data_IF_143971526473
#
_entry.id   IF_143971526473
#
_cell.length_a   1.000
_cell.length_b   1.000
_cell.length_c   1.000
_cell.angle_alpha   90.00
_cell.angle_beta   90.00
_cell.angle_gamma   90.00
#
_symmetry.space_group_name_H-M   'P 1'
#
loop_
_entity.id
_entity.type
_entity.pdbx_description
1 polymer ?
#
# COMPACT_ATOMS: atom_id res chain seq x y z
N UNK A 1 3.36 -23.64 13.75
CA UNK A 1 1.76 -22.86 14.72
C UNK A 1 0.84 -24.26 14.49
N UNK A 2 0.29 -24.95 15.59
CA UNK A 2 -0.52 -26.49 15.37
C UNK A 2 -1.50 -25.55 16.06
N UNK A 3 -2.85 -25.09 15.38
CA UNK A 3 -4.88 -24.97 16.08
C UNK A 3 -4.88 -26.23 16.87
N UNK A 4 -5.59 -26.10 17.46
CA UNK A 4 -5.99 -27.93 17.93
C UNK A 4 -7.73 -28.08 17.59
N UNK A 5 -7.35 -27.61 16.16
CA UNK A 5 -8.12 -27.45 15.03
C UNK A 5 -8.08 -28.44 14.44
N UNK A 6 -8.49 -29.91 13.90
CA UNK A 6 -7.95 -30.52 12.87
C UNK A 6 -8.91 -29.85 11.57
N UNK A 7 -8.75 -28.81 11.26
CA UNK A 7 -9.09 -28.55 9.71
C UNK A 7 -9.32 -29.47 9.02
N UNK A 8 -8.78 -30.27 8.33
CA UNK A 8 -8.85 -31.42 7.75
C UNK A 8 -10.68 -32.11 8.22
N UNK A 9 -10.42 -32.86 9.36
CA UNK A 9 -12.19 -33.12 9.74
C UNK A 9 -12.97 -32.03 9.36
N UNK A 10 -12.87 -30.89 9.92
CA UNK A 10 -13.82 -29.81 9.46
C UNK A 10 -13.61 -29.66 8.51
N UNK A 11 -13.17 -29.51 7.47
CA UNK A 11 -13.70 -29.38 6.23
C UNK A 11 -14.13 -30.50 4.84
N UNK A 12 -14.18 -31.92 5.34
CA UNK A 12 -14.46 -33.08 4.97
C UNK A 12 -15.92 -32.91 5.68
N UNK A 13 -16.29 -32.42 6.76
CA UNK A 13 -17.26 -32.27 7.42
C UNK A 13 -18.48 -31.20 6.92
N UNK A 14 -18.07 -30.52 6.21
CA UNK A 14 -18.82 -29.35 6.03
C UNK A 14 -19.17 -29.76 4.54
N UNK A 15 -18.59 -30.74 4.08
CA UNK A 15 -19.20 -31.60 2.48
C UNK A 15 -20.34 -32.47 2.82
N UNK A 16 -20.33 -33.12 4.06
CA UNK A 16 -21.14 -33.96 4.34
C UNK A 16 -22.26 -33.35 4.78
N UNK A 17 -23.62 -34.20 5.09
CA UNK A 17 -25.04 -33.70 5.85
C UNK A 17 -24.59 -33.45 7.28
N UNK A 18 -23.53 -32.95 7.64
CA UNK A 18 -23.42 -32.90 9.31
C UNK A 18 -24.71 -31.85 9.75
N UNK A 19 -24.43 -31.70 11.13
CA UNK A 19 -25.10 -30.76 11.73
C UNK A 19 -24.78 -29.19 11.83
N UNK A 20 -24.99 -27.91 11.35
CA UNK A 20 -24.27 -26.78 11.49
C UNK A 20 -23.48 -26.21 12.50
N UNK A 21 -22.73 -26.07 12.77
CA UNK A 21 -21.87 -25.82 14.01
C UNK A 21 -21.67 -24.53 14.64
N UNK A 22 -22.65 -23.96 15.52
CA UNK A 22 -22.67 -22.23 15.53
C UNK A 22 -21.58 -21.92 15.65
N UNK A 23 -21.30 -20.34 14.98
CA UNK A 23 -20.42 -19.45 15.07
C UNK A 23 -19.30 -19.09 16.14
N UNK A 24 -19.81 -19.49 17.60
CA UNK A 24 -19.42 -19.15 18.69
C UNK A 24 -18.56 -20.90 19.00
N UNK A 25 -18.94 -21.77 18.45
CA UNK A 25 -17.66 -22.89 18.47
C UNK A 25 -16.06 -22.39 18.39
N UNK A 26 -16.28 -21.78 17.03
CA UNK A 26 -14.60 -21.36 16.92
C UNK A 26 -14.39 -20.46 17.61
N UNK A 27 -15.26 -19.22 18.22
CA UNK A 27 -14.90 -18.19 19.18
C UNK A 27 -14.22 -18.12 20.10
N UNK A 28 -15.02 -19.73 20.98
CA UNK A 28 -14.76 -19.92 22.01
C UNK A 28 -12.94 -20.33 21.75
N UNK A 29 -12.71 -21.23 20.97
CA UNK A 29 -11.22 -21.77 20.65
C UNK A 29 -10.43 -21.01 20.49
N UNK A 30 -10.71 -19.79 19.51
CA UNK A 30 -9.79 -18.24 19.23
C UNK A 30 -9.71 -17.94 20.55
N UNK A 31 -10.31 -17.61 21.41
CA UNK A 31 -9.86 -16.84 22.80
C UNK A 31 -9.26 -17.53 24.00
N UNK A 32 -9.47 -18.75 23.46
CA UNK A 32 -8.47 -19.53 24.54
C UNK A 32 -7.33 -19.68 24.14
N UNK A 33 -6.98 -19.85 22.51
CA UNK A 33 -5.10 -19.68 22.14
C UNK A 33 -5.06 -18.38 22.62
N UNK A 34 -5.61 -16.97 22.15
CA UNK A 34 -5.27 -15.68 22.75
C UNK A 34 -4.86 -15.83 24.32
N UNK A 35 -5.58 -16.35 24.85
CA UNK A 35 -4.99 -16.18 26.47
C UNK A 35 -3.74 -17.04 27.04
N UNK A 36 -3.64 -17.97 26.17
CA UNK A 36 -2.86 -18.73 25.98
C UNK A 36 -1.05 -18.07 25.83
N UNK A 37 -1.35 -17.70 24.86
CA UNK A 37 -0.09 -16.39 23.94
C UNK A 37 0.19 -14.99 25.16
N UNK A 38 -0.73 -14.35 25.77
CA UNK A 38 -0.84 -13.77 26.74
C UNK A 38 -0.11 -13.91 27.87
N UNK A 39 -0.24 -15.08 28.43
CA UNK A 39 0.06 -15.67 29.41
C UNK A 39 1.88 -16.43 29.21
N UNK A 40 2.30 -16.98 28.01
CA UNK A 40 3.68 -17.47 27.56
C UNK A 40 4.29 -15.47 27.49
N UNK A 41 3.57 -14.78 26.72
CA UNK A 41 4.50 -13.22 26.65
C UNK A 41 4.82 -12.73 27.92
N UNK A 42 4.28 -13.21 28.93
CA UNK A 42 4.53 -12.44 30.42
C UNK A 42 5.40 -13.33 31.19
N UNK A 43 6.04 -14.67 30.95
CA UNK A 43 7.39 -15.09 31.27
C UNK A 43 8.36 -14.41 30.50
N UNK A 44 8.56 -14.35 29.34
CA UNK A 44 9.59 -13.87 28.40
C UNK A 44 10.02 -12.53 28.78
N UNK A 45 9.45 -11.67 29.37
CA UNK A 45 9.71 -10.34 29.82
C UNK A 45 10.76 -10.42 31.08
N UNK A 46 10.37 -10.84 32.02
CA UNK A 46 11.37 -11.08 33.17
C UNK A 46 12.49 -11.81 33.67
N UNK A 47 13.06 -11.90 32.12
CA UNK A 47 14.44 -12.86 32.38
C UNK A 47 15.63 -11.89 31.35
N UNK A 48 15.67 -10.76 31.34
CA UNK A 48 16.77 -10.38 30.85
C UNK A 48 17.41 -9.30 31.80
N UNK A 49 17.73 -9.19 32.90
CA UNK A 49 18.49 -8.28 34.06
C UNK A 49 19.79 -9.75 34.68
N UNK A 50 20.78 -8.92 34.65
CA UNK A 50 21.90 -10.06 35.24
C UNK A 50 22.91 -11.19 34.37
N UNK A 51 23.64 -11.27 33.71
CA UNK A 51 25.32 -11.89 33.27
C UNK A 51 25.58 -11.08 31.99
N UNK A 52 26.95 -10.53 32.31
CA UNK A 52 27.94 -10.44 32.89
C UNK A 52 29.18 -10.79 31.99
N UNK A 53 30.31 -10.22 31.94
CA UNK A 53 31.50 -10.05 30.98
C UNK A 53 32.46 -11.61 31.38
N UNK A 54 32.64 -12.04 29.83
CA UNK A 54 33.59 -13.03 29.77
C UNK A 54 34.66 -12.50 28.57
N UNK A 55 35.88 -12.81 28.81
CA UNK A 55 36.91 -11.78 27.82
C UNK A 55 37.40 -13.50 27.01
N UNK A 56 37.77 -13.68 26.04
CA UNK A 56 38.94 -14.64 25.65
C UNK A 56 39.78 -13.50 24.75
N UNK A 57 41.05 -13.88 24.73
CA UNK A 57 42.28 -13.25 24.11
C UNK A 57 42.98 -14.05 23.17
N UNK A 58 44.09 -13.90 22.26
CA UNK A 58 44.83 -14.54 21.32
C UNK A 58 46.07 -15.55 21.61
N UNK A 59 46.90 -16.12 20.55
CA UNK A 59 46.82 -16.41 19.50
C UNK A 59 47.59 -17.67 19.15
N UNK A 60 49.00 -18.16 18.53
CA UNK A 60 49.15 -17.49 16.76
C UNK A 60 49.34 -18.84 16.12
N UNK A 61 49.55 -18.81 14.55
CA UNK A 61 49.89 -19.96 14.11
C UNK A 61 51.02 -19.59 12.50
N UNK A 62 51.98 -19.84 12.92
CA UNK A 62 53.44 -19.14 11.63
C UNK A 62 53.57 -20.65 10.65
N UNK A 63 53.88 -20.12 9.86
CA UNK A 63 54.62 -20.34 8.21
C UNK A 63 54.97 -21.51 7.95
N UNK A 64 55.64 -22.23 6.97
CA UNK A 64 56.58 -21.42 5.97
C UNK A 64 56.91 -21.64 4.77
N UNK A 65 57.14 -20.47 4.24
CA UNK A 65 58.29 -20.37 2.74
C UNK A 65 57.66 -21.07 1.32
N UNK A 66 57.64 -20.40 0.45
CA UNK A 66 58.49 -21.00 -0.87
C UNK A 66 58.97 -19.92 -1.96
N UNK A 67 60.42 -19.54 -1.81
CA UNK A 67 61.18 -18.64 -2.44
C UNK A 67 61.53 -18.91 -3.95
N UNK A 68 61.55 -18.43 -4.75
CA UNK A 68 62.10 -18.45 -6.12
C UNK A 68 62.22 -17.25 -6.94
N UNK A 69 62.84 -16.85 -7.96
CA UNK A 69 63.34 -15.83 -8.07
C UNK A 69 63.55 -15.44 -9.67
N UNK A 70 62.47 -13.41 -9.61
CA UNK A 70 63.28 -12.50 -11.21
C UNK A 70 62.97 -12.94 -12.46
N UNK A 71 62.15 -12.29 -13.16
CA UNK A 71 62.85 -11.65 -14.20
C UNK A 71 62.04 -10.42 -14.43
N UNK A 72 62.90 -9.17 -14.47
CA UNK A 72 62.35 -7.58 -14.84
C UNK A 72 61.85 -7.10 -16.31
N UNK A 73 61.09 -6.68 -16.63
CA UNK A 73 60.74 -6.20 -17.34
C UNK A 73 60.14 -4.60 -17.37
N UNK A 74 60.67 -3.66 -17.35
CA UNK A 74 60.07 -2.20 -17.56
C UNK A 74 59.27 -1.42 -18.44
N UNK A 75 57.97 -1.13 -18.36
CA UNK A 75 57.18 -0.19 -19.72
C UNK A 75 56.33 0.23 -19.05
N UNK A 76 56.80 2.11 -19.17
CA UNK A 76 56.01 3.33 -19.52
C UNK A 76 54.81 3.25 -17.95
N UNK A 77 54.97 4.14 -17.11
CA UNK A 77 54.66 4.74 -16.59
C UNK A 77 53.77 5.72 -17.37
N UNK A 78 52.44 5.72 -17.62
CA UNK A 78 51.66 7.03 -17.53
C UNK A 78 50.43 6.69 -16.47
N UNK A 79 50.73 8.05 -15.58
CA UNK A 79 49.88 8.22 -14.77
C UNK A 79 48.53 8.29 -15.16
N UNK A 80 47.60 7.35 -14.92
CA UNK A 80 46.33 8.06 -15.05
C UNK A 80 46.06 9.13 -13.83
N UNK A 81 46.00 10.70 -14.22
CA UNK A 81 45.42 11.35 -13.30
C UNK A 81 43.55 12.06 -12.71
N UNK A 82 43.30 10.70 -13.18
CA UNK A 82 42.04 10.10 -12.66
C UNK A 82 41.34 9.27 -11.75
N UNK A 83 42.65 8.56 -11.15
CA UNK A 83 42.46 7.72 -10.25
C UNK A 83 41.87 8.16 -8.47
N UNK A 84 41.83 9.39 -8.53
CA UNK A 84 41.49 9.87 -7.05
C UNK A 84 40.04 10.29 -7.61
N UNK A 85 39.54 11.35 -8.37
CA UNK A 85 38.33 11.28 -8.70
C UNK A 85 37.07 10.06 -8.84
N UNK A 86 37.74 8.95 -9.34
CA UNK A 86 37.04 7.94 -9.27
C UNK A 86 36.97 6.59 -7.96
N UNK A 87 37.63 7.06 -7.37
CA UNK A 87 37.66 6.73 -6.42
C UNK A 87 36.66 7.69 -5.14
N UNK A 88 36.81 9.38 -5.17
CA UNK A 88 36.01 10.32 -4.65
C UNK A 88 34.37 10.07 -5.07
N UNK A 89 34.52 9.67 -6.45
CA UNK A 89 33.12 9.51 -6.79
C UNK A 89 32.41 8.56 -6.61
N UNK A 90 33.06 7.01 -6.07
CA UNK A 90 32.30 5.77 -5.75
C UNK A 90 31.97 5.87 -4.16
N UNK A 91 32.96 6.79 -3.23
CA UNK A 91 33.19 7.32 -1.92
C UNK A 91 31.34 8.23 -1.57
N UNK A 92 31.06 8.66 -2.54
CA UNK A 92 30.72 9.88 -2.61
C UNK A 92 28.97 9.39 -2.87
N UNK A 93 29.39 8.24 -3.46
CA UNK A 93 27.63 7.37 -3.89
C UNK A 93 27.12 6.53 -3.13
N UNK A 94 28.84 5.89 -1.93
CA UNK A 94 28.26 4.58 -1.17
C UNK A 94 27.34 5.76 0.09
N UNK A 95 28.34 7.16 0.44
CA UNK A 95 27.96 8.29 1.62
C UNK A 95 26.14 8.26 0.98
N UNK A 96 25.84 8.79 -0.12
CA UNK A 96 24.58 9.31 -0.85
C UNK A 96 23.67 8.18 -0.44
N UNK A 97 24.13 6.83 -0.73
CA UNK A 97 23.46 5.12 -0.34
C UNK A 97 23.31 5.41 0.94
N UNK A 98 24.55 5.30 1.91
CA UNK A 98 24.07 5.45 3.05
C UNK A 98 23.54 6.52 4.02
N UNK A 99 23.32 7.50 3.55
CA UNK A 99 22.20 8.89 3.85
C UNK A 99 20.96 8.64 3.37
N UNK A 100 20.64 8.14 2.00
CA UNK A 100 19.25 7.64 2.19
C UNK A 100 19.00 6.61 2.83
N UNK A 101 19.70 5.66 3.15
CA UNK A 101 19.14 4.57 4.04
C UNK A 101 18.78 5.06 5.66
N UNK A 102 20.00 6.30 6.00
CA UNK A 102 18.98 6.87 7.36
C UNK A 102 18.24 7.77 6.81
N UNK A 103 17.67 8.14 6.11
CA UNK A 103 17.17 9.42 5.78
C UNK A 103 15.54 8.44 5.54
N UNK A 104 15.71 7.20 4.61
CA UNK A 104 14.51 6.75 4.92
C UNK A 104 13.93 5.59 5.84
N UNK A 105 14.68 6.05 6.78
CA UNK A 105 14.71 4.85 8.50
C UNK A 105 13.58 5.58 9.41
N UNK A 106 12.61 5.92 8.52
CA UNK A 106 11.24 5.54 9.50
C UNK A 106 11.15 4.02 9.50
N UNK A 107 11.14 3.09 10.66
CA UNK A 107 11.09 1.56 10.15
C UNK A 107 10.16 1.27 9.70
N UNK A 108 10.79 0.93 8.10
CA UNK A 108 10.01 0.49 7.09
C UNK A 108 9.83 -1.17 7.62
N UNK A 109 8.62 -1.31 7.50
CA UNK A 109 7.45 -2.47 7.77
C UNK A 109 7.77 -3.20 6.59
N UNK A 110 8.30 -4.34 6.43
CA UNK A 110 8.50 -5.29 5.38
C UNK A 110 7.20 -6.51 5.76
N UNK A 111 6.69 -6.53 7.28
CA UNK A 111 5.34 -7.08 7.20
C UNK A 111 5.91 -8.60 7.07
N UNK A 112 7.49 -9.34 7.12
CA UNK A 112 8.08 -10.50 7.00
C UNK A 112 8.25 -10.91 5.63
N UNK A 113 7.67 -9.74 4.87
CA UNK A 113 8.20 -10.29 3.09
C UNK A 113 9.27 -9.57 2.60
N UNK A 114 9.86 -9.81 1.35
CA UNK A 114 11.03 -9.43 0.58
C UNK A 114 11.36 -8.33 0.51
N UNK A 115 10.53 -7.60 0.50
CA UNK A 115 10.75 -6.05 -0.01
C UNK A 115 9.44 -5.22 0.88
N UNK A 116 9.86 -3.57 0.74
CA UNK A 116 8.70 -3.17 0.57
C UNK A 116 8.49 -2.13 0.00
N UNK A 117 7.64 -0.71 -0.71
CA UNK A 117 7.61 0.34 -1.10
C UNK A 117 7.87 1.34 -0.16
N UNK A 118 8.93 2.26 -0.26
CA UNK A 118 9.14 3.08 0.51
C UNK A 118 9.88 4.17 -0.05
N UNK A 119 9.59 5.87 0.42
CA UNK A 119 10.07 6.81 -0.67
C UNK A 119 9.93 6.71 -1.92
N UNK A 120 8.82 6.58 -2.64
CA UNK A 120 8.50 6.13 -3.61
C UNK A 120 9.21 5.41 -4.88
N UNK A 121 10.42 4.69 -3.55
CA UNK A 121 11.55 3.35 -4.12
C UNK A 121 11.13 1.63 -3.43
N UNK A 122 11.52 0.71 -4.10
CA UNK A 122 11.55 -0.25 -3.46
C UNK A 122 12.78 -0.69 -2.42
N UNK A 123 12.55 -1.06 -1.47
CA UNK A 123 13.74 -1.35 -0.40
C UNK A 123 13.45 -2.12 -0.32
N UNK A 124 15.09 -3.37 -0.01
CA UNK A 124 14.67 -4.79 0.02
C UNK A 124 14.62 -5.69 1.66
N UNK A 125 14.44 -6.34 2.22
CA UNK A 125 14.55 -6.50 3.42
C UNK A 125 16.04 -7.18 3.70
N UNK A 126 16.28 -7.56 5.00
CA UNK A 126 17.67 -8.26 5.17
C UNK A 126 17.42 -9.42 4.93
N UNK A 127 18.20 -10.42 4.06
CA UNK A 127 18.32 -11.49 3.68
C UNK A 127 17.46 -11.89 2.06
N UNK A 128 17.06 -10.66 1.72
CA UNK A 128 16.57 -10.38 0.46
C UNK A 128 17.83 -10.56 -0.37
N UNK A 129 18.37 -11.23 -1.57
CA UNK A 129 18.53 -11.59 -2.57
C UNK A 129 18.81 -10.61 -3.90
N UNK A 130 19.43 -10.98 -4.95
CA UNK A 130 18.84 -10.52 -6.14
C UNK A 130 17.19 -10.40 -6.70
N UNK A 131 16.72 -9.21 -7.12
CA UNK A 131 15.41 -9.00 -7.72
C UNK A 131 16.03 -9.82 -8.96
N UNK A 132 15.39 -11.13 -9.07
CA UNK A 132 15.30 -11.86 -10.33
C UNK A 132 14.84 -11.13 -11.45
N UNK A 133 13.32 -10.19 -11.58
CA UNK A 133 12.54 -10.11 -12.20
C UNK A 133 11.41 -8.60 -11.23
N UNK A 134 11.33 -7.85 -12.68
CA UNK A 134 10.30 -6.30 -11.19
C UNK A 134 9.42 -6.09 -12.85
N UNK A 135 8.45 -5.70 -12.41
CA UNK A 135 7.27 -5.18 -13.23
C UNK A 135 6.65 -4.26 -12.58
N UNK A 136 6.86 -2.99 -13.12
CA UNK A 136 6.33 -1.53 -12.91
C UNK A 136 5.11 -1.26 -13.06
N UNK A 137 4.56 -0.82 -11.79
CA UNK A 137 3.02 -0.38 -12.01
C UNK A 137 2.40 -1.58 -12.46
N UNK A 138 2.24 -2.76 -12.24
CA UNK A 138 1.28 -3.73 -12.54
C UNK A 138 -0.65 -3.56 -12.76
N UNK A 139 -0.66 -2.29 -11.59
CA UNK A 139 -2.11 -2.20 -11.48
C UNK A 139 -2.56 -1.28 -12.43
N UNK A 140 -1.69 -0.58 -12.77
CA UNK A 140 -1.83 0.15 -13.79
C UNK A 140 -2.44 1.30 -12.97
N UNK A 141 -2.11 1.67 -11.72
CA UNK A 141 -2.21 3.04 -10.79
C UNK A 141 -2.02 4.59 -11.21
N UNK A 142 -2.62 5.61 -11.63
CA UNK A 142 -2.60 7.06 -11.51
C UNK A 142 -1.61 7.28 -10.57
N UNK A 143 -1.04 8.65 -11.32
CA UNK A 143 0.12 9.40 -9.57
C UNK A 143 -0.78 9.32 -8.56
N UNK A 144 -2.54 9.56 -8.65
CA UNK A 144 -3.17 10.47 -7.52
C UNK A 144 -3.58 9.03 -6.72
N UNK A 145 -3.59 8.06 -7.75
CA UNK A 145 -4.09 6.85 -6.62
C UNK A 145 -2.81 6.44 -5.49
N UNK A 146 -1.85 6.13 -6.43
CA UNK A 146 -0.65 5.73 -5.66
C UNK A 146 0.39 4.79 -7.10
N UNK A 147 1.19 4.22 -6.35
CA UNK A 147 2.04 3.14 -6.83
C UNK A 147 2.15 1.61 -6.88
N UNK A 148 2.30 1.03 -7.65
CA UNK A 148 2.77 -0.39 -7.01
C UNK A 148 3.74 -0.81 -7.69
N UNK A 149 4.32 -2.30 -7.58
CA UNK A 149 5.56 -2.83 -7.84
C UNK A 149 4.96 -4.41 -7.63
N UNK A 150 5.77 -5.04 -8.20
CA UNK A 150 6.13 -6.65 -8.84
C UNK A 150 7.48 -6.97 -9.14
N UNK A 151 7.60 -7.89 -8.28
CA UNK A 151 9.19 -8.29 -8.13
C UNK A 151 9.18 -9.74 -7.65
N UNK A 152 10.02 -10.72 -8.29
CA UNK A 152 10.49 -12.02 -8.80
C UNK A 152 11.93 -11.78 -7.86
N UNK A 153 12.05 -12.05 -6.15
CA UNK A 153 13.04 -12.24 -5.21
C UNK A 153 13.70 -13.50 -4.57
N UNK A 154 15.02 -13.59 -4.78
CA UNK A 154 15.72 -14.96 -4.01
C UNK A 154 15.20 -13.82 -2.40
N UNK A 155 14.98 -14.70 -1.23
CA UNK A 155 14.83 -14.40 0.03
C UNK A 155 14.81 -15.39 0.73
N UNK A 156 15.93 -15.55 1.80
CA UNK A 156 16.34 -16.73 2.81
C UNK A 156 16.36 -18.01 1.73
N UNK A 157 17.04 -17.70 0.77
CA UNK A 157 17.64 -19.01 -0.03
C UNK A 157 15.90 -19.58 -0.96
N UNK A 158 14.98 -19.36 -1.05
CA UNK A 158 13.76 -19.43 -1.59
C UNK A 158 13.71 -18.07 -2.85
N UNK A 159 13.02 -18.90 -3.53
CA UNK A 159 12.33 -17.77 -4.67
C UNK A 159 10.86 -17.22 -3.98
N UNK A 160 10.50 -16.03 -4.27
CA UNK A 160 9.37 -15.61 -3.77
C UNK A 160 8.72 -14.32 -5.28
N UNK A 161 7.71 -14.40 -5.17
CA UNK A 161 6.71 -13.35 -5.75
C UNK A 161 6.48 -12.39 -4.82
N UNK A 162 5.91 -11.24 -5.18
CA UNK A 162 6.02 -10.23 -4.08
C UNK A 162 4.94 -8.85 -5.26
N UNK A 163 3.66 -8.51 -4.91
CA UNK A 163 3.34 -7.49 -4.99
C UNK A 163 2.81 -6.62 -3.92
N UNK A 164 3.25 -4.88 -4.51
CA UNK A 164 3.33 -3.91 -3.62
C UNK A 164 2.86 -2.84 -3.88
N UNK A 165 1.75 -2.60 -3.23
CA UNK A 165 0.91 -0.86 -3.68
C UNK A 165 1.13 -0.13 -2.20
N UNK A 166 1.48 1.20 -3.04
CA UNK A 166 1.72 1.96 -1.74
C UNK A 166 0.54 3.03 -2.19
N UNK A 167 -0.39 3.88 -1.73
CA UNK A 167 -1.28 4.97 -1.49
C UNK A 167 -1.17 5.83 -0.41
N UNK A 168 -1.74 7.11 -0.74
CA UNK A 168 -1.32 8.27 0.22
C UNK A 168 -1.65 8.25 1.47
N UNK A 169 -2.40 7.19 2.10
CA UNK A 169 -2.02 6.59 3.74
C UNK A 169 -2.13 5.37 4.05
N UNK A 170 -1.69 4.56 2.98
CA UNK A 170 -1.59 3.05 2.98
C UNK A 170 -1.02 2.15 2.26
N UNK A 171 -0.24 0.98 2.55
CA UNK A 171 0.64 0.51 1.57
C UNK A 171 0.08 -1.08 2.18
N UNK A 172 -0.25 -2.12 0.76
CA UNK A 172 -0.80 -3.26 0.60
C UNK A 172 0.56 -4.19 0.30
N UNK A 173 0.70 -5.62 0.83
CA UNK A 173 1.48 -5.98 0.09
C UNK A 173 1.27 -7.62 0.22
N UNK A 174 1.37 -8.36 -1.07
CA UNK A 174 1.04 -9.68 -0.99
C UNK A 174 1.92 -10.48 -2.15
N UNK A 175 2.77 -11.50 -0.63
CA UNK A 175 3.86 -12.09 -0.94
C UNK A 175 3.72 -13.42 -0.63
N UNK A 176 4.22 -14.53 -1.88
CA UNK A 176 4.03 -15.96 -1.52
C UNK A 176 5.16 -16.39 -2.08
N UNK A 177 5.93 -17.95 -1.77
CA UNK A 177 6.79 -18.78 -1.84
C UNK A 177 6.39 -18.68 -3.75
N UNK A 178 7.37 -18.99 -4.68
CA UNK A 178 7.31 -18.98 -6.07
C UNK A 178 6.70 -20.52 -6.27
N UNK A 179 5.46 -20.17 -6.91
CA UNK A 179 4.54 -21.12 -7.70
C UNK A 179 4.04 -21.29 -8.91
N UNK A 180 4.78 -21.96 -10.16
CA UNK A 180 3.94 -21.44 -11.03
C UNK A 180 5.07 -20.76 -11.81
N UNK A 181 4.76 -19.72 -12.83
CA UNK A 181 5.20 -18.66 -13.66
C UNK A 181 4.85 -17.70 -12.73
N UNK A 182 5.91 -16.81 -13.53
CA UNK A 182 5.81 -15.25 -12.61
C UNK A 182 4.57 -14.03 -13.13
N UNK A 183 4.67 -14.80 -14.64
CA UNK A 183 3.42 -13.98 -15.08
C UNK A 183 2.20 -14.34 -14.41
N UNK A 184 1.58 -15.58 -14.72
CA UNK A 184 0.19 -16.07 -14.25
C UNK A 184 -0.05 -15.94 -12.90
N UNK A 185 1.30 -15.90 -11.88
CA UNK A 185 0.53 -15.24 -10.73
C UNK A 185 0.16 -14.35 -10.73
N UNK A 186 0.87 -13.11 -10.60
CA UNK A 186 0.64 -11.63 -11.30
C UNK A 186 -0.66 -11.45 -11.91
N UNK A 187 -1.28 -12.10 -12.84
CA UNK A 187 -2.16 -11.78 -13.12
C UNK A 187 -3.45 -12.05 -12.25
N UNK A 188 -3.22 -13.06 -12.01
CA UNK A 188 -4.06 -13.43 -10.51
C UNK A 188 -3.95 -12.86 -9.33
N UNK A 189 -3.25 -12.51 -8.84
CA UNK A 189 -2.86 -11.40 -7.81
C UNK A 189 -3.55 -9.89 -8.16
N UNK A 190 -3.20 -9.40 -9.71
CA UNK A 190 -3.45 -8.15 -9.41
C UNK A 190 -4.95 -8.33 -9.88
N UNK A 191 -6.01 -9.28 -10.63
CA UNK A 191 -6.81 -9.44 -10.28
C UNK A 191 -7.85 -9.78 -8.82
N UNK A 192 -7.27 -10.33 -7.90
CA UNK A 192 -7.33 -10.19 -6.08
C UNK A 192 -7.52 -9.01 -6.25
N UNK A 193 -6.33 -8.05 -6.03
CA UNK A 193 -5.91 -6.67 -5.71
C UNK A 193 -6.77 -5.74 -6.07
N UNK A 194 -7.49 -6.14 -7.14
CA UNK A 194 -8.35 -4.91 -7.55
C UNK A 194 -9.39 -4.75 -7.41
N UNK A 195 -9.91 -6.01 -7.08
CA UNK A 195 -11.63 -6.44 -6.26
C UNK A 195 -11.54 -5.80 -5.00
N UNK A 196 -10.05 -5.86 -3.86
CA UNK A 196 -9.83 -5.40 -2.72
C UNK A 196 -9.96 -3.59 -3.07
N UNK A 197 -9.48 -3.37 -4.21
CA UNK A 197 -9.76 -2.04 -4.10
C UNK A 197 -10.92 -0.96 -4.71
N UNK A 198 -11.55 -1.85 -5.27
CA UNK A 198 -13.01 -1.35 -5.29
C UNK A 198 -13.51 -1.25 -3.89
N UNK A 199 -13.65 -2.60 -3.56
CA UNK A 199 -14.32 -2.75 -2.14
C UNK A 199 -13.79 -1.40 -1.03
N UNK A 200 -12.69 -1.55 -1.33
CA UNK A 200 -11.81 -0.12 -0.31
C UNK A 200 -12.40 0.80 -0.64
N UNK A 201 -13.05 0.90 -1.97
CA UNK A 201 -13.12 2.68 -2.92
C UNK A 201 -11.54 3.25 -3.45
N UNK A 202 -10.35 2.88 -3.84
CA UNK A 202 -9.13 2.96 -4.22
C UNK A 202 -9.28 2.98 -5.58
N UNK A 203 -10.12 2.12 -6.51
CA UNK A 203 -10.63 2.25 -7.95
C UNK A 203 -11.98 2.40 -8.02
N UNK A 204 -12.52 2.43 -8.80
CA UNK A 204 -13.69 2.69 -9.43
C UNK A 204 -14.19 1.07 -9.89
N UNK A 205 -15.58 0.39 -9.47
CA UNK A 205 -16.02 -0.52 -9.96
C UNK A 205 -16.11 0.07 -11.91
N UNK A 206 -15.77 -0.97 -12.79
CA UNK A 206 -15.34 -0.63 -14.14
C UNK A 206 -17.52 -0.45 -14.78
N UNK A 207 -17.37 0.15 -15.33
CA UNK A 207 -18.51 0.97 -15.83
C UNK A 207 -20.02 1.51 -14.73
N UNK A 208 -19.62 1.89 -13.39
CA UNK A 208 -20.09 2.66 -12.38
C UNK A 208 -19.70 4.44 -13.02
N UNK A 209 -20.96 5.22 -13.12
CA UNK A 209 -20.72 6.42 -13.11
C UNK A 209 -19.93 7.23 -12.53
N UNK A 210 -18.86 8.22 -13.13
CA UNK A 210 -18.06 9.31 -12.81
C UNK A 210 -18.64 10.17 -11.95
N UNK A 211 -18.16 10.65 -10.71
CA UNK A 211 -19.20 12.10 -10.37
C UNK A 211 -19.82 13.06 -11.29
N UNK A 212 -18.62 12.93 -12.12
CA UNK A 212 -18.79 14.38 -13.56
C UNK A 212 -19.71 13.66 -14.22
N UNK A 213 -20.04 12.36 -14.68
CA UNK A 213 -21.41 11.89 -15.25
C UNK A 213 -22.46 11.37 -14.20
N UNK A 214 -22.80 12.03 -13.33
CA UNK A 214 -23.70 12.32 -12.33
C UNK A 214 -25.12 13.04 -13.00
N UNK A 215 -24.75 14.41 -12.96
CA UNK A 215 -25.30 15.27 -13.36
C UNK A 215 -24.83 15.98 -14.16
N UNK A 216 -25.89 16.99 -15.16
CA UNK A 216 -26.30 17.41 -16.31
C UNK A 216 -26.58 19.04 -15.88
N UNK A 217 -26.86 20.05 -16.96
CA UNK A 217 -27.38 21.07 -16.89
C UNK A 217 -28.22 21.11 -17.55
N UNK A 218 -29.55 21.09 -17.52
CA UNK A 218 -30.43 21.34 -18.09
C UNK A 218 -30.90 22.34 -19.31
N UNK A 219 -31.53 22.89 -20.66
CA UNK A 219 -31.70 23.51 -20.89
C UNK A 219 -32.20 24.76 -20.01
N UNK A 220 -32.88 24.49 -19.29
CA UNK A 220 -33.87 25.37 -17.95
C UNK A 220 -32.71 26.29 -17.20
N UNK A 221 -31.41 25.67 -17.17
CA UNK A 221 -30.16 25.69 -15.96
C UNK A 221 -30.55 24.83 -14.98
N UNK A 222 -31.57 23.66 -14.81
CA UNK A 222 -31.95 22.92 -13.66
C UNK A 222 -30.23 22.01 -13.70
N UNK A 223 -30.23 21.41 -12.66
CA UNK A 223 -29.43 20.17 -12.62
C UNK A 223 -30.08 19.29 -12.64
N UNK A 224 -29.80 17.90 -13.70
CA UNK A 224 -30.49 16.61 -13.67
C UNK A 224 -30.16 15.56 -13.83
N UNK A 225 -30.06 14.39 -13.48
CA UNK A 225 -29.56 13.11 -13.84
C UNK A 225 -29.03 13.02 -14.93
N UNK A 226 -27.90 12.88 -15.25
CA UNK A 226 -26.94 12.53 -16.69
C UNK A 226 -27.22 11.07 -17.55
N UNK A 227 -27.61 9.97 -16.17
CA UNK A 227 -28.06 8.84 -17.07
C UNK A 227 -29.17 8.72 -16.46
N UNK A 228 -29.30 7.02 -16.73
CA UNK A 228 -30.76 6.75 -16.44
C UNK A 228 -30.26 6.00 -15.12
N UNK A 229 -28.80 5.53 -14.82
CA UNK A 229 -28.19 5.21 -13.76
C UNK A 229 -28.27 5.85 -12.38
N UNK A 230 -29.07 7.37 -12.49
CA UNK A 230 -28.88 8.50 -11.57
C UNK A 230 -29.96 9.01 -11.57
N UNK A 231 -30.84 8.95 -9.94
CA UNK A 231 -31.85 9.08 -9.67
C UNK A 231 -31.58 10.76 -9.36
N UNK A 232 -32.04 12.00 -9.06
CA UNK A 232 -32.20 13.13 -8.45
C UNK A 232 -32.95 13.25 -7.84
N UNK A 233 -32.55 12.87 -6.15
CA UNK A 233 -34.19 12.90 -5.01
C UNK A 233 -34.17 13.76 -4.48
N UNK A 234 -33.15 15.13 -4.30
CA UNK A 234 -33.21 16.15 -3.53
C UNK A 234 -32.41 16.84 -3.86
N UNK A 235 -32.32 18.21 -4.49
CA UNK A 235 -31.80 19.61 -4.20
C UNK A 235 -31.68 20.75 -4.10
N UNK A 236 -30.98 21.25 -3.45
CA UNK A 236 -30.46 22.58 -2.73
C UNK A 236 -29.31 23.92 -3.46
N UNK A 237 -29.94 24.50 -4.46
CA UNK A 237 -29.60 25.50 -4.64
C UNK A 237 -28.52 26.94 -3.55
N UNK A 238 -27.57 27.40 -4.26
CA UNK A 238 -27.32 28.59 -2.91
C UNK A 238 -27.12 28.36 -1.81
N UNK A 239 -26.28 27.14 -1.51
CA UNK A 239 -26.23 26.31 -0.29
C UNK A 239 -24.51 27.26 0.18
N UNK A 240 -24.46 27.87 0.79
CA UNK A 240 -22.98 28.31 1.25
C UNK A 240 -22.08 27.56 2.20
N UNK A 241 -21.06 26.84 1.59
CA UNK A 241 -20.47 25.80 1.87
C UNK A 241 -19.06 26.37 2.33
N UNK A 242 -18.69 27.81 1.85
CA UNK A 242 -17.19 28.36 2.79
C UNK A 242 -16.66 29.30 1.18
N UNK A 243 -16.23 30.32 1.39
CA UNK A 243 -15.52 31.40 0.27
C UNK A 243 -14.66 30.29 -0.56
N UNK A 244 -13.92 29.58 0.08
CA UNK A 244 -12.86 28.73 -0.45
C UNK A 244 -13.93 27.66 -1.94
N UNK A 245 -15.04 27.18 -1.68
CA UNK A 245 -15.89 25.95 -2.67
C UNK A 245 -16.11 27.01 -3.57
N UNK A 246 -17.16 28.57 -3.02
CA UNK A 246 -17.98 29.50 -3.70
C UNK A 246 -16.72 30.39 -4.53
N UNK A 247 -15.91 29.54 -4.60
CA UNK A 247 -14.62 31.42 -5.13
C UNK A 247 -14.53 30.66 -6.66
N UNK A 248 -14.81 31.59 -7.35
CA UNK A 248 -14.76 31.69 -9.10
C UNK A 248 -16.17 30.61 -9.39
N UNK A 249 -17.22 30.45 -8.67
CA UNK A 249 -18.49 29.96 -9.17
C UNK A 249 -19.45 30.45 -9.61
N UNK A 250 -20.27 30.50 -10.55
CA UNK A 250 -21.50 30.86 -11.12
C UNK A 250 -22.48 30.33 -9.87
N UNK A 251 -22.31 29.19 -10.04
CA UNK A 251 -23.73 28.70 -8.62
C UNK A 251 -22.43 27.51 -8.04
N UNK A 252 -23.45 27.18 -7.20
CA UNK A 252 -22.65 25.94 -6.39
C UNK A 252 -24.17 25.54 -5.32
N UNK A 253 -24.15 24.37 -5.00
CA UNK A 253 -25.45 23.56 -4.19
C UNK A 253 -24.79 22.39 -3.91
N UNK A 254 -25.67 21.57 -3.43
CA UNK A 254 -25.89 20.11 -2.98
C UNK A 254 -27.01 19.23 -3.21
N UNK A 255 -26.52 18.08 -3.68
CA UNK A 255 -27.61 17.34 -3.77
C UNK A 255 -27.85 15.90 -3.17
N UNK A 256 -28.84 15.05 -2.97
CA UNK A 256 -29.13 13.88 -2.51
C UNK A 256 -29.60 13.17 -4.16
N UNK A 257 -28.48 11.89 -4.47
CA UNK A 257 -28.74 11.21 -5.40
C UNK A 257 -29.21 10.02 -5.18
N UNK A 258 -29.46 8.89 -6.07
CA UNK A 258 -29.20 7.52 -5.77
C UNK A 258 -28.22 7.58 -7.10
N UNK A 259 -27.78 6.78 -7.19
CA UNK A 259 -26.79 5.92 -7.80
C UNK A 259 -26.48 4.59 -8.33
N UNK A 260 -26.86 3.73 -8.89
CA UNK A 260 -26.99 2.02 -8.88
C UNK A 260 -27.97 1.45 -7.92
N UNK A 261 -28.63 1.70 -7.58
CA UNK A 261 -29.65 2.09 -5.86
C UNK A 261 -28.65 2.45 -5.02
N UNK A 262 -27.61 2.84 -4.79
CA UNK A 262 -27.09 3.68 -3.07
C UNK A 262 -27.14 4.97 -3.18
N UNK A 263 -27.68 5.34 -1.96
CA UNK A 263 -27.80 6.57 -1.68
C UNK A 263 -26.15 7.60 -1.28
N UNK A 264 -26.27 8.33 -1.99
CA UNK A 264 -24.89 9.67 -2.23
C UNK A 264 -25.48 10.63 -2.25
N UNK A 265 -24.37 11.84 -1.26
CA UNK A 265 -24.55 12.87 -1.35
C UNK A 265 -23.49 13.76 -2.10
N UNK A 266 -23.57 14.68 -2.74
CA UNK A 266 -22.65 15.28 -3.44
C UNK A 266 -22.69 16.71 -3.68
N UNK A 267 -21.83 17.73 -2.91
CA UNK A 267 -21.82 19.21 -3.45
C UNK A 267 -21.48 19.31 -5.06
N UNK A 268 -22.15 20.31 -5.74
CA UNK A 268 -21.45 20.59 -7.00
C UNK A 268 -21.39 22.04 -7.37
N UNK A 269 -20.83 22.62 -8.08
CA UNK A 269 -20.85 23.91 -8.60
C UNK A 269 -20.20 23.89 -10.33
N UNK A 270 -20.76 25.14 -10.48
CA UNK A 270 -20.81 25.76 -11.72
C UNK A 270 -19.63 26.55 -12.02
N UNK A 271 -18.52 26.75 -12.69
CA UNK A 271 -17.81 27.53 -13.29
C UNK A 271 -17.63 27.70 -14.89
N UNK A 272 -17.54 28.72 -15.27
CA UNK A 272 -18.04 28.46 -16.82
C UNK A 272 -18.54 28.15 -17.57
N UNK A 273 -19.62 27.34 -16.98
CA UNK A 273 -20.27 26.66 -17.88
C UNK A 273 -20.03 25.33 -17.68
N UNK A 274 -19.28 24.72 -16.62
CA UNK A 274 -18.55 23.95 -16.85
C UNK A 274 -19.17 23.04 -15.44
N UNK A 275 -19.90 21.91 -14.89
CA UNK A 275 -20.59 21.57 -13.87
C UNK A 275 -19.34 20.65 -13.10
N UNK A 276 -19.00 20.58 -12.08
CA UNK A 276 -18.21 19.69 -11.34
C UNK A 276 -19.12 19.14 -10.32
N UNK A 277 -18.87 17.75 -9.63
CA UNK A 277 -19.46 17.31 -9.00
C UNK A 277 -18.45 16.25 -8.04
N UNK A 278 -18.57 17.10 -6.59
CA UNK A 278 -17.93 16.25 -5.27
C UNK A 278 -18.49 15.40 -4.42
N UNK A 279 -18.03 14.01 -4.18
CA UNK A 279 -19.02 13.54 -4.12
C UNK A 279 -18.72 13.63 -2.56
N UNK A 280 -19.41 13.24 -1.07
CA UNK A 280 -19.33 13.09 0.03
C UNK A 280 -18.64 12.07 0.18
N UNK A 281 -17.61 12.15 1.13
CA UNK A 281 -16.65 10.78 1.53
C UNK A 281 -17.30 9.60 2.77
N UNK A 282 -18.71 9.73 2.79
CA UNK A 282 -19.57 9.12 3.94
C UNK A 282 -20.82 8.82 3.35
N UNK A 283 -22.09 8.42 3.99
CA UNK A 283 -23.05 7.87 4.46
C UNK A 283 -23.79 9.23 4.80
N UNK A 284 -24.59 9.85 4.55
CA UNK A 284 -25.62 10.55 5.14
C UNK A 284 -27.01 10.73 5.19
N UNK A 285 -27.57 10.35 6.70
CA UNK A 285 -29.13 10.32 6.70
C UNK A 285 -29.81 11.26 6.47
N UNK A 286 -29.50 12.33 6.24
CA UNK A 286 -30.19 13.57 5.46
C UNK A 286 -29.25 14.67 4.12
N UNK A 287 -29.65 15.56 3.83
CA UNK A 287 -28.88 16.70 3.06
C UNK A 287 -28.84 17.60 3.53
N UNK A 288 -29.25 18.03 4.93
CA UNK A 288 -28.71 18.65 6.40
C UNK A 288 -27.33 18.11 7.30
N UNK A 289 -27.42 16.93 7.11
CA UNK A 289 -26.01 16.23 7.94
C UNK A 289 -25.05 16.44 7.25
N UNK A 290 -25.08 16.65 5.64
CA UNK A 290 -24.35 16.09 4.43
C UNK A 290 -23.73 17.63 4.90
N UNK A 291 -24.84 18.78 4.57
CA UNK A 291 -24.49 20.20 4.26
C UNK A 291 -23.36 20.94 5.77
N UNK A 292 -23.77 19.89 7.15
CA UNK A 292 -22.96 20.58 7.78
C UNK A 292 -21.53 20.13 7.79
N UNK A 293 -21.29 18.63 7.08
CA UNK A 293 -20.24 18.34 7.39
C UNK A 293 -19.44 18.48 6.16
N UNK A 294 -19.34 19.15 4.87
CA UNK A 294 -19.12 19.84 4.00
C UNK A 294 -18.78 21.29 4.63
N UNK A 295 -19.66 22.04 4.66
CA UNK A 295 -19.16 23.47 5.12
C UNK A 295 -18.07 23.09 6.55
N UNK A 296 -17.87 22.06 7.37
CA UNK A 296 -16.68 21.75 8.38
C UNK A 296 -15.55 21.16 7.17
N UNK A 297 -15.45 20.51 5.84
CA UNK A 297 -14.44 19.84 5.17
C UNK A 297 -14.18 21.10 4.53
N UNK A 298 -14.80 21.60 3.31
CA UNK A 298 -14.27 22.71 2.67
C UNK A 298 -14.07 24.26 3.34
N UNK A 299 -14.65 24.59 4.55
CA UNK A 299 -13.76 25.48 5.36
C UNK A 299 -12.24 25.60 4.99
N UNK A 300 -11.74 24.70 4.91
CA UNK A 300 -10.28 24.76 4.89
C UNK A 300 -9.54 24.93 4.00
N UNK A 301 -10.16 24.71 2.46
CA UNK A 301 -9.81 24.82 1.65
C UNK A 301 -9.09 23.30 0.95
N UNK A 302 -8.65 22.25 2.12
CA UNK A 302 -8.38 21.29 2.03
C UNK A 302 -8.88 20.40 1.60
N UNK A 303 -8.41 19.87 -0.06
CA UNK A 303 -9.51 19.21 -0.78
C UNK A 303 -9.75 19.51 -2.19
N UNK A 304 -9.33 21.13 -2.68
CA UNK A 304 -10.62 21.50 -3.93
C UNK A 304 -9.37 21.37 -4.65
N UNK A 305 -8.66 20.61 -4.91
CA UNK A 305 -7.48 20.58 -6.39
C UNK A 305 -7.97 19.63 -7.53
#
# INVERSE_FOLDING_TARGET
MSTDIDWQRELDSSFSTGEDLPPAHYVASGRRAVRRRRAAAVVLAASIALAGTAAWAASPGSSPRGDAPVATERTGASEPEGADQGRQTRRDRLRSLAELRRAGAGRVDFLGGPAALADGGLVLAPGAGPVLERVPNPMGYTKTQGSSLAIRVMFEGREQYSLMAAFPSSTSTMTNDASGDFEGWLAGVVASQRTLDVANGVTRQSGEPGPDEWLTIGPDGQVRAATDRVEVLEVRDGVDLGDSFAAGTDRAGVVRLQVDGDPVCAAYRLTDGTLEVIPGGGRFSSLDAFVTWARAQYASGQGMR
#
